data_IF_184513860561
#
_entry.id   IF_184513860561
#
_cell.length_a   1.000
_cell.length_b   1.000
_cell.length_c   1.000
_cell.angle_alpha   90.00
_cell.angle_beta   90.00
_cell.angle_gamma   90.00
#
_symmetry.space_group_name_H-M   'P 1'
#
loop_
_entity.id
_entity.type
_entity.pdbx_description
1 polymer ?
#
# COMPACT_ATOMS: atom_id res chain seq x y z
N UNK A 1 -8.59 21.36 -8.60
CA UNK A 1 -9.11 20.49 -10.38
C UNK A 1 -9.90 19.07 -9.49
N UNK A 2 -9.64 18.93 -8.17
CA UNK A 2 -10.09 17.62 -7.61
C UNK A 2 -11.16 17.53 -6.99
N UNK A 3 -11.93 18.80 -6.78
CA UNK A 3 -13.16 19.09 -5.52
C UNK A 3 -14.42 18.78 -6.23
N UNK A 4 -14.55 18.06 -7.89
CA UNK A 4 -15.77 17.64 -8.03
C UNK A 4 -15.75 16.28 -7.56
N UNK A 5 -14.63 15.19 -7.05
CA UNK A 5 -14.08 14.02 -6.70
C UNK A 5 -14.74 13.48 -5.13
N UNK A 6 -16.08 12.76 -5.34
CA UNK A 6 -16.31 12.49 -3.55
C UNK A 6 -15.03 11.75 -3.19
N UNK A 7 -14.32 11.41 -3.62
CA UNK A 7 -13.12 10.83 -3.06
C UNK A 7 -11.93 11.94 -2.64
N UNK A 8 -11.58 12.60 -3.08
CA UNK A 8 -10.94 13.99 -2.55
C UNK A 8 -11.60 14.60 -1.55
N UNK A 9 -13.48 14.17 -2.00
CA UNK A 9 -13.93 15.55 -0.62
C UNK A 9 -13.98 15.17 0.40
N UNK A 10 -13.85 13.24 0.27
CA UNK A 10 -14.26 12.86 1.95
C UNK A 10 -12.77 11.64 2.57
N UNK A 11 -11.56 12.67 1.20
CA UNK A 11 -10.26 12.48 2.47
C UNK A 11 -10.27 10.79 1.84
N UNK A 12 -10.75 9.63 1.25
CA UNK A 12 -10.55 8.84 0.76
C UNK A 12 -9.70 8.20 -0.16
N UNK A 13 -8.47 9.02 -0.41
CA UNK A 13 -7.76 8.85 -1.23
C UNK A 13 -6.01 8.20 -0.76
N UNK A 14 -5.75 7.05 -1.40
CA UNK A 14 -4.37 6.02 -0.98
C UNK A 14 -3.35 6.31 -1.53
N UNK A 15 -2.28 6.08 -0.94
CA UNK A 15 -1.21 5.51 -1.76
C UNK A 15 -0.69 4.04 -1.74
N UNK A 16 -0.35 4.00 -3.10
CA UNK A 16 0.07 2.48 -2.85
C UNK A 16 1.74 2.39 -3.25
N UNK A 17 2.37 1.31 -3.03
CA UNK A 17 3.74 1.28 -3.73
C UNK A 17 3.61 0.75 -5.16
N UNK A 18 4.54 1.75 -5.41
CA UNK A 18 4.95 0.95 -7.55
C UNK A 18 5.22 -0.04 -7.58
N UNK A 19 4.98 -0.72 -8.34
CA UNK A 19 5.21 -2.29 -8.68
C UNK A 19 5.70 -2.58 -10.18
N UNK A 20 6.03 -1.88 -10.54
CA UNK A 20 6.15 -2.21 -12.16
C UNK A 20 7.56 -1.55 -12.58
N UNK A 21 8.45 -1.49 -12.11
CA UNK A 21 9.38 -0.86 -12.04
C UNK A 21 10.54 -1.97 -12.77
N UNK A 22 11.69 -2.46 -13.80
CA UNK A 22 11.98 -2.76 -14.56
C UNK A 22 11.40 -4.44 -14.55
N UNK A 23 9.74 -4.27 -14.99
CA UNK A 23 9.38 -5.58 -14.79
C UNK A 23 8.10 -5.71 -13.46
N UNK A 24 7.26 -6.33 -13.20
CA UNK A 24 6.52 -6.55 -12.26
C UNK A 24 6.73 -7.32 -11.08
N UNK A 25 6.80 -6.39 -10.03
CA UNK A 25 7.65 -6.59 -8.72
C UNK A 25 6.45 -7.72 -7.74
N UNK A 26 6.12 -8.89 -7.85
CA UNK A 26 4.75 -9.52 -7.32
C UNK A 26 4.58 -9.50 -5.64
N UNK A 27 5.55 -9.46 -5.29
CA UNK A 27 6.10 -9.38 -3.47
C UNK A 27 5.11 -8.05 -3.51
N UNK A 28 5.48 -6.72 -4.01
CA UNK A 28 4.67 -5.28 -3.96
C UNK A 28 2.75 -5.27 -4.61
N UNK A 29 2.84 -6.02 -5.45
CA UNK A 29 1.30 -5.91 -6.30
C UNK A 29 0.53 -7.05 -5.00
N UNK A 30 1.04 -7.46 -4.26
CA UNK A 30 0.33 -8.73 -3.19
C UNK A 30 0.26 -7.72 -1.83
N UNK A 31 1.45 -7.12 -1.64
CA UNK A 31 1.43 -6.15 -0.45
C UNK A 31 0.08 -5.16 -0.56
N UNK A 32 0.12 -4.90 -1.71
CA UNK A 32 -0.87 -3.39 -1.92
C UNK A 32 -2.66 -4.25 -2.37
N UNK A 33 -2.41 -5.56 -2.43
CA UNK A 33 -3.55 -5.99 -2.36
C UNK A 33 -4.18 -6.01 -1.24
N UNK A 34 -3.08 -6.44 0.24
CA UNK A 34 -3.68 -6.54 1.38
C UNK A 34 -3.90 -5.71 1.97
N UNK A 35 -3.26 -3.83 1.39
CA UNK A 35 -3.54 -2.70 1.37
C UNK A 35 -5.20 -2.28 1.14
N UNK A 36 -5.04 -2.59 -0.32
CA UNK A 36 -6.61 -2.32 -0.98
C UNK A 36 -7.40 -3.42 -0.20
N UNK A 37 -7.98 -4.54 -0.17
CA UNK A 37 -8.39 -5.30 0.80
C UNK A 37 -8.84 -4.93 1.94
N UNK A 38 -7.90 -4.57 2.80
CA UNK A 38 -8.31 -3.72 4.03
C UNK A 38 -8.91 -2.42 4.15
N UNK A 39 -8.56 -1.53 3.24
CA UNK A 39 -9.05 -0.22 2.94
C UNK A 39 -10.56 -0.63 2.46
N UNK A 40 -10.92 -1.17 1.05
CA UNK A 40 -12.33 -1.80 1.20
C UNK A 40 -13.07 -2.62 2.02
N UNK A 41 -12.67 -3.30 2.85
CA UNK A 41 -13.01 -4.38 3.78
C UNK A 41 -12.84 -4.80 4.85
N UNK A 42 -12.75 -3.74 5.95
CA UNK A 42 -12.09 -3.79 7.15
C UNK A 42 -12.43 -5.03 8.26
N UNK A 43 -13.46 -5.22 7.74
CA UNK A 43 -13.78 -6.75 8.95
C UNK A 43 -13.34 -7.81 8.41
N UNK A 44 -13.32 -7.77 7.01
CA UNK A 44 -12.45 -9.00 6.44
C UNK A 44 -11.11 -9.52 6.23
N UNK A 45 -10.41 -8.24 7.06
CA UNK A 45 -9.29 -7.50 6.96
C UNK A 45 -8.80 -7.41 8.27
N UNK A 46 -9.60 -7.95 9.40
CA UNK A 46 -9.63 -7.40 10.99
C UNK A 46 -8.01 -7.74 11.36
N UNK A 47 -7.81 -8.66 11.33
CA UNK A 47 -6.33 -9.40 11.65
C UNK A 47 -5.36 -8.90 10.94
N UNK A 48 -5.26 -8.63 9.76
CA UNK A 48 -4.14 -7.95 9.04
C UNK A 48 -4.01 -6.59 9.18
N UNK A 49 -2.51 -5.95 9.98
CA UNK A 49 -1.80 -5.31 9.51
C UNK A 49 -1.38 -4.79 8.12
N UNK A 50 -1.40 -3.77 7.24
CA UNK A 50 -0.85 -4.13 5.92
C UNK A 50 0.65 -4.06 6.03
N UNK A 51 1.61 -2.81 6.99
CA UNK A 51 2.45 -2.88 6.94
C UNK A 51 3.07 -4.14 7.02
N UNK A 52 2.75 -4.33 8.44
CA UNK A 52 3.65 -5.93 8.96
C UNK A 52 3.25 -7.23 8.07
N UNK A 53 2.25 -6.98 6.94
CA UNK A 53 2.27 -8.24 5.95
C UNK A 53 2.72 -8.06 4.91
N UNK A 54 3.19 -6.88 4.44
CA UNK A 54 4.49 -6.39 3.78
C UNK A 54 5.51 -6.90 3.85
N UNK A 55 5.95 -6.69 4.77
CA UNK A 55 7.58 -7.24 5.58
C UNK A 55 7.00 -8.50 5.43
N UNK A 56 6.06 -9.14 5.63
CA UNK A 56 6.36 -10.95 5.64
C UNK A 56 6.42 -11.14 4.25
N UNK A 57 5.86 -10.35 3.30
CA UNK A 57 5.86 -10.89 2.06
C UNK A 57 7.00 -10.47 1.57
N UNK A 58 7.55 -9.24 1.70
CA UNK A 58 9.29 -8.87 1.18
C UNK A 58 10.25 -10.14 1.98
N UNK A 59 9.91 -10.11 2.98
CA UNK A 59 10.57 -11.44 3.80
C UNK A 59 10.87 -12.34 3.08
N UNK A 60 9.14 -13.05 2.19
CA UNK A 60 9.49 -14.35 1.67
C UNK A 60 10.52 -14.35 0.45
N UNK A 61 10.02 -12.66 -0.50
CA UNK A 61 10.77 -13.15 -1.87
C UNK A 61 11.97 -12.69 -2.04
N UNK A 62 12.54 -11.61 -1.07
CA UNK A 62 13.81 -10.78 -1.08
C UNK A 62 14.75 -11.28 0.06
N UNK A 63 13.61 -11.91 1.19
CA UNK A 63 14.54 -12.25 1.99
C UNK A 63 14.57 -11.34 3.78
N UNK A 64 14.30 -10.28 3.47
CA UNK A 64 14.62 -8.76 4.46
C UNK A 64 13.03 -8.51 4.58
N UNK A 65 12.80 -7.56 5.55
CA UNK A 65 11.56 -6.57 5.44
C UNK A 65 11.75 -5.22 5.54
N UNK A 66 11.20 -5.05 3.75
CA UNK A 66 11.77 -3.75 3.69
C UNK A 66 11.17 -2.97 3.03
N UNK A 67 10.16 -2.97 3.55
CA UNK A 67 8.78 -2.00 3.50
C UNK A 67 9.24 -0.68 3.50
N UNK A 68 10.17 -0.30 4.94
CA UNK A 68 9.78 0.72 5.14
C UNK A 68 11.04 1.53 4.17
N UNK A 69 12.16 0.97 4.16
CA UNK A 69 13.12 1.42 3.21
C UNK A 69 12.42 1.71 1.79
N UNK A 70 12.16 0.64 1.04
CA UNK A 70 11.32 0.89 0.04
C UNK A 70 10.47 2.13 -0.11
N UNK A 71 9.52 2.41 1.09
CA UNK A 71 8.54 3.28 1.31
C UNK A 71 9.05 4.36 1.02
N UNK A 72 10.19 4.73 1.89
CA UNK A 72 10.78 5.92 2.07
C UNK A 72 11.52 6.43 0.56
N UNK A 73 11.84 5.58 -0.29
CA UNK A 73 11.85 5.81 -1.51
C UNK A 73 10.81 6.55 -2.06
N UNK A 74 9.74 6.24 -1.91
CA UNK A 74 8.75 7.28 -2.43
C UNK A 74 7.66 9.03 -1.17
N UNK A 75 8.75 8.58 -0.79
CA UNK A 75 8.41 10.35 0.00
C UNK A 75 6.91 9.65 1.45
N UNK A 76 7.27 8.46 1.87
CA UNK A 76 6.43 7.29 2.57
C UNK A 76 4.76 7.58 2.42
N UNK A 77 4.78 7.78 1.98
CA UNK A 77 3.40 8.07 0.71
C UNK A 77 2.39 6.24 0.55
N UNK A 78 3.30 5.72 0.63
CA UNK A 78 2.71 4.40 0.45
C UNK A 78 1.99 3.46 1.57
N UNK A 79 0.55 3.11 1.45
CA UNK A 79 -0.08 2.55 2.57
C UNK A 79 -0.96 3.78 3.49
N UNK A 80 -0.94 5.02 3.29
CA UNK A 80 -1.27 6.43 3.30
C UNK A 80 -2.58 6.91 2.49
N UNK A 81 -3.46 7.80 3.82
CA UNK A 81 -3.98 8.55 3.15
C UNK A 81 -3.35 9.56 2.44
N UNK A 82 -4.04 10.34 1.00
CA UNK A 82 -3.55 11.09 0.67
C UNK A 82 -3.67 12.23 0.96
N UNK A 83 -3.38 13.35 1.69
CA UNK A 83 -4.17 14.72 1.46
C UNK A 83 -4.22 15.31 -0.24
N UNK A 84 -5.42 16.00 -0.27
CA UNK A 84 -5.76 16.19 -1.79
C UNK A 84 -5.97 17.77 -1.18
#
# INVERSE_FOLDING_TARGET
ALGGLTAAREGRVCGLLPYNFYSTNYETVLANGYFIGKTLYPDRFEDIDPVEKADEIYSFFVGEPVFEEHNAEYQNMGFAGIPL
#
